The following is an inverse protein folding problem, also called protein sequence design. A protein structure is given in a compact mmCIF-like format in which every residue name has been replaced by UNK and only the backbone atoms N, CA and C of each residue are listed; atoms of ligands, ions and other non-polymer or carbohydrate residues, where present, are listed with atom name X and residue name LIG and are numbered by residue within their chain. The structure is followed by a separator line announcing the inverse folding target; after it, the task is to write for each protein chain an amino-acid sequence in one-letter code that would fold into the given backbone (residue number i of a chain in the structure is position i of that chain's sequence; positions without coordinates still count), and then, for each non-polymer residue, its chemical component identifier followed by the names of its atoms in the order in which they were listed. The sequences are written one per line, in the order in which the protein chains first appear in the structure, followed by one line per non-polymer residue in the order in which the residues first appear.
data_IF_744585665322
#
_entry.id   IF_744585665322
#
_cell.length_a   1.000
_cell.length_b   1.000
_cell.length_c   1.000
_cell.angle_alpha   90.00
_cell.angle_beta   90.00
_cell.angle_gamma   90.00
#
_symmetry.space_group_name_H-M   'P 1'
#
loop_
_entity.id
_entity.type
_entity.pdbx_description
1 polymer ?
#
# COMPACT_ATOMS: atom_id res chain seq x y z
N UNK A 1 -28.40 22.38 -16.05
CA UNK A 1 -26.76 23.17 -15.91
C UNK A 1 -26.92 23.84 -14.76
N UNK A 2 -26.59 23.71 -13.07
CA UNK A 2 -26.54 24.48 -12.13
C UNK A 2 -25.12 24.39 -11.60
N UNK A 3 -24.11 25.80 -12.30
CA UNK A 3 -22.78 26.06 -11.95
C UNK A 3 -22.59 25.93 -10.99
N UNK A 4 -21.97 25.45 -9.95
CA UNK A 4 -22.00 25.61 -8.67
C UNK A 4 -20.57 26.83 -8.66
N UNK A 5 -20.95 27.70 -8.28
CA UNK A 5 -20.02 28.68 -7.60
C UNK A 5 -19.10 28.32 -6.71
N UNK A 6 -18.06 28.18 -6.33
CA UNK A 6 -17.08 28.16 -5.17
C UNK A 6 -17.70 29.33 -4.18
N UNK A 7 -18.15 28.96 -2.87
CA UNK A 7 -18.43 29.91 -2.26
C UNK A 7 -17.15 29.68 -1.35
N UNK A 8 -16.10 31.25 -1.86
CA UNK A 8 -14.72 30.90 -0.76
C UNK A 8 -15.02 31.85 0.45
N UNK A 9 -14.62 31.50 1.33
CA UNK A 9 -15.22 32.16 2.95
C UNK A 9 -14.40 33.74 2.70
N UNK A 10 -14.92 34.81 3.23
CA UNK A 10 -14.56 36.48 2.99
C UNK A 10 -13.49 36.43 3.28
N UNK A 11 -12.46 34.97 3.96
CA UNK A 11 -10.61 35.55 4.25
C UNK A 11 -10.14 34.40 4.37
N UNK A 12 -10.30 33.83 2.79
CA UNK A 12 -9.15 32.64 2.93
C UNK A 12 -7.75 32.61 3.52
N UNK A 13 -7.04 32.28 4.21
CA UNK A 13 -5.64 32.18 4.66
C UNK A 13 -4.93 32.10 3.46
N UNK A 14 -3.43 33.03 3.34
CA UNK A 14 -2.90 32.90 2.10
C UNK A 14 -2.53 31.36 1.74
N UNK A 15 -2.33 30.92 0.49
CA UNK A 15 -2.07 29.33 0.33
C UNK A 15 -0.70 29.14 0.69
N UNK A 16 -0.45 28.14 1.17
CA UNK A 16 0.82 27.39 0.93
C UNK A 16 1.54 27.25 -0.57
N UNK A 17 0.39 26.33 -0.79
CA UNK A 17 1.12 25.88 -2.47
C UNK A 17 -0.58 26.30 -2.80
N UNK A 18 -0.40 27.02 -4.84
CA UNK A 18 -0.82 26.85 -5.87
C UNK A 18 -0.29 26.48 -7.16
N UNK A 19 -1.39 25.32 -7.81
CA UNK A 19 -0.62 24.75 -8.55
C UNK A 19 -2.24 24.76 -9.50
N UNK A 20 -1.60 25.37 -11.02
CA UNK A 20 -2.25 25.43 -11.82
C UNK A 20 -1.83 25.13 -13.43
N UNK A 21 -2.53 24.91 -14.23
CA UNK A 21 -2.68 24.31 -15.47
C UNK A 21 -2.90 22.98 -15.70
N UNK A 22 -3.00 22.11 -14.88
CA UNK A 22 -2.97 20.62 -14.69
C UNK A 22 -3.98 20.38 -14.61
N UNK A 23 -3.93 18.98 -15.93
CA UNK A 23 -5.50 18.45 -16.11
C UNK A 23 -5.36 17.39 -14.66
N UNK A 24 -6.70 17.38 -13.72
CA UNK A 24 -7.08 16.78 -12.46
C UNK A 24 -7.85 15.90 -12.41
N UNK A 25 -7.31 14.35 -11.79
CA UNK A 25 -8.41 13.12 -11.76
C UNK A 25 -8.97 13.37 -10.10
N UNK A 26 -10.08 13.57 -9.87
CA UNK A 26 -10.29 14.01 -8.69
C UNK A 26 -10.08 12.61 -7.41
N UNK A 27 -10.45 11.38 -8.09
CA UNK A 27 -11.28 10.55 -7.81
C UNK A 27 -12.74 10.56 -6.71
N UNK A 28 -12.92 11.55 -6.85
CA UNK A 28 -14.56 11.57 -6.11
C UNK A 28 -15.54 10.98 -7.43
N UNK A 29 -16.63 10.52 -6.65
CA UNK A 29 -17.37 9.69 -6.99
C UNK A 29 -18.29 10.55 -8.12
N UNK A 30 -18.69 10.16 -9.01
CA UNK A 30 -18.99 11.17 -10.16
C UNK A 30 -18.87 12.50 -10.56
N UNK A 31 -16.96 13.13 -10.25
CA UNK A 31 -16.26 13.79 -10.67
C UNK A 31 -15.99 13.86 -11.75
N UNK A 32 -16.38 14.66 -12.95
CA UNK A 32 -15.35 15.15 -13.96
C UNK A 32 -13.97 15.10 -14.35
N UNK A 33 -13.51 14.58 -15.08
CA UNK A 33 -11.92 15.57 -15.01
C UNK A 33 -11.79 16.79 -15.18
N UNK A 34 -11.08 17.43 -14.33
CA UNK A 34 -10.86 19.14 -14.50
C UNK A 34 -9.65 19.35 -15.55
N UNK A 35 -10.33 19.86 -16.39
CA UNK A 35 -8.94 19.93 -17.53
C UNK A 35 -8.28 21.59 -17.12
N UNK A 36 -7.12 21.58 -17.54
CA UNK A 36 -6.24 22.99 -16.88
C UNK A 36 -6.94 23.63 -15.41
N UNK A 37 -6.99 22.87 -14.64
CA UNK A 37 -7.36 23.55 -13.40
C UNK A 37 -6.33 23.87 -12.69
N UNK A 38 -6.75 24.32 -11.02
CA UNK A 38 -6.01 24.25 -10.28
C UNK A 38 -6.51 23.81 -8.89
N UNK A 39 -5.63 23.83 -7.99
CA UNK A 39 -5.61 23.45 -6.61
C UNK A 39 -4.81 24.13 -5.76
N UNK A 40 -5.52 24.73 -4.31
CA UNK A 40 -4.47 25.45 -3.55
C UNK A 40 -4.99 24.54 -2.18
N UNK A 41 -3.54 24.51 -1.63
CA UNK A 41 -3.24 24.24 -0.81
C UNK A 41 -2.94 25.25 0.54
N UNK A 42 -3.31 24.55 1.76
CA UNK A 42 -2.97 25.73 3.06
C UNK A 42 -3.20 24.87 4.36
N UNK A 43 -1.96 24.85 5.39
CA UNK A 43 -2.16 24.33 6.26
C UNK A 43 -2.27 22.53 6.12
N UNK A 44 -1.41 21.93 4.89
CA UNK A 44 -1.48 20.62 4.61
C UNK A 44 -2.35 20.09 4.15
N UNK A 45 -3.89 21.10 3.74
CA UNK A 45 -5.03 20.96 3.51
C UNK A 45 -5.27 21.35 1.71
N UNK A 46 -6.47 20.87 1.24
CA UNK A 46 -6.85 21.26 -0.25
C UNK A 46 -7.90 22.34 0.80
N UNK A 47 -7.37 23.52 0.23
CA UNK A 47 -8.39 24.67 0.43
C UNK A 47 -9.56 24.35 -1.08
N UNK A 48 -8.63 24.75 -1.92
CA UNK A 48 -9.96 24.95 -3.28
C UNK A 48 -9.87 23.37 -3.74
N UNK A 49 -10.15 23.30 -5.21
CA UNK A 49 -10.23 22.75 -6.25
C UNK A 49 -11.10 23.22 -7.13
N UNK A 50 -10.70 23.32 -9.00
CA UNK A 50 -11.78 23.42 -9.79
C UNK A 50 -11.63 23.99 -10.86
N UNK A 51 -11.76 24.60 -11.95
CA UNK A 51 -11.35 24.81 -13.27
C UNK A 51 -10.47 26.58 -13.09
N UNK A 52 -11.09 27.26 -11.85
CA UNK A 52 -10.29 28.62 -12.63
C UNK A 52 -9.75 28.60 -10.72
N UNK A 53 -8.56 29.47 -10.52
CA UNK A 53 -8.50 30.48 -9.25
C UNK A 53 -8.91 31.34 -8.85
N UNK A 54 -9.77 31.26 -7.94
CA UNK A 54 -10.89 32.28 -7.19
C UNK A 54 -9.93 33.30 -6.96
N UNK A 55 -10.62 34.52 -6.87
CA UNK A 55 -10.08 36.19 -7.20
C UNK A 55 -9.75 36.11 -5.66
N UNK A 56 -8.91 36.90 -5.83
CA UNK A 56 -7.95 37.07 -4.67
C UNK A 56 -7.33 36.90 -3.80
N UNK A 57 -6.95 35.28 -4.36
CA UNK A 57 -6.07 34.53 -3.73
C UNK A 57 -4.95 34.99 -4.00
N UNK A 58 -3.64 34.66 -3.07
CA UNK A 58 -2.62 34.70 -2.84
C UNK A 58 -1.95 33.28 -2.33
N UNK A 59 -0.69 32.52 -2.91
CA UNK A 59 0.21 31.60 -2.09
C UNK A 59 1.65 31.83 -2.32
N UNK A 60 2.00 31.35 -1.32
CA UNK A 60 3.95 31.69 -1.21
C UNK A 60 4.68 30.81 -2.17
N UNK A 61 3.59 29.84 -2.69
CA UNK A 61 4.70 29.49 -3.66
C UNK A 61 3.62 29.10 -5.04
N UNK A 62 3.56 29.55 -6.52
CA UNK A 62 2.70 28.60 -7.21
C UNK A 62 3.96 28.56 -8.41
N UNK A 63 2.86 27.26 -9.11
CA UNK A 63 3.38 26.66 -10.02
C UNK A 63 2.53 26.14 -11.04
N UNK A 64 2.84 26.46 -12.47
CA UNK A 64 2.31 26.30 -13.63
C UNK A 64 2.63 24.80 -13.68
N UNK A 65 1.76 23.71 -13.64
CA UNK A 65 1.86 22.63 -14.50
C UNK A 65 1.00 22.01 -15.49
N UNK A 66 0.72 22.96 -16.54
CA UNK A 66 0.27 23.11 -17.93
C UNK A 66 1.03 21.87 -18.67
N UNK A 67 0.29 20.54 -19.23
CA UNK A 67 0.55 19.24 -19.77
C UNK A 67 1.10 18.52 -18.65
N UNK A 68 0.38 19.16 -17.20
CA UNK A 68 0.82 17.44 -16.59
C UNK A 68 -1.18 17.08 -15.79
N UNK A 69 -0.74 15.86 -14.57
CA UNK A 69 -1.87 15.35 -14.38
C UNK A 69 -1.76 15.07 -13.25
N UNK A 70 -2.75 15.56 -12.46
CA UNK A 70 -2.55 15.47 -11.06
C UNK A 70 -3.69 14.58 -10.18
N UNK A 71 -3.27 13.39 -9.59
CA UNK A 71 -3.86 12.24 -9.22
C UNK A 71 -3.63 12.70 -7.48
N UNK A 72 -4.57 11.91 -6.53
CA UNK A 72 -4.79 11.09 -5.28
C UNK A 72 -3.42 11.16 -5.35
N UNK A 73 -3.06 10.17 -4.18
CA UNK A 73 -1.73 9.93 -3.90
C UNK A 73 -2.02 8.51 -3.42
N UNK A 74 -1.17 7.62 -3.90
CA UNK A 74 -1.50 6.00 -4.07
C UNK A 74 -1.00 5.50 -2.21
N UNK A 75 -2.28 4.58 -2.19
CA UNK A 75 -2.01 4.13 -1.05
C UNK A 75 -2.05 2.33 -1.50
N UNK A 76 -0.76 2.43 -1.19
CA UNK A 76 0.19 0.99 -1.15
C UNK A 76 -0.07 0.35 0.30
N UNK A 77 -1.15 -0.66 0.68
CA UNK A 77 -1.71 -0.66 2.13
C UNK A 77 -1.22 -1.64 2.44
N UNK A 78 -0.44 -2.71 1.80
CA UNK A 78 0.65 -3.76 2.41
C UNK A 78 1.82 -3.52 1.40
N UNK A 79 2.67 -3.68 2.24
CA UNK A 79 4.89 -4.34 1.28
C UNK A 79 5.34 -4.37 2.48
N UNK A 80 6.01 -4.91 1.73
CA UNK A 80 7.01 -5.84 2.64
C UNK A 80 9.09 -5.17 2.27
N UNK A 81 8.70 -3.84 2.14
CA UNK A 81 9.87 -3.14 1.86
C UNK A 81 11.64 -3.53 1.61
N UNK A 82 11.78 -4.07 2.85
CA UNK A 82 12.75 -4.83 2.99
C UNK A 82 13.10 -5.95 2.02
N UNK A 83 12.28 -6.70 1.31
CA UNK A 83 12.43 -7.60 0.95
C UNK A 83 12.86 -7.12 -1.01
N UNK A 84 13.17 -5.94 -0.81
CA UNK A 84 13.92 -5.43 -2.50
C UNK A 84 15.32 -6.39 -2.14
N UNK A 85 15.74 -7.05 -1.53
CA UNK A 85 17.06 -7.78 -1.01
C UNK A 85 16.66 -9.08 -2.22
N UNK A 86 15.74 -9.74 -2.31
CA UNK A 86 15.66 -10.57 -3.35
C UNK A 86 15.06 -10.42 -4.70
N UNK A 87 14.81 -9.37 -5.04
CA UNK A 87 14.35 -8.60 -6.16
C UNK A 87 15.43 -9.40 -7.38
N UNK A 88 14.43 -9.97 -8.59
CA UNK A 88 14.56 -10.73 -9.72
C UNK A 88 15.30 -11.45 -9.86
N UNK A 89 15.48 -11.95 -8.30
CA UNK A 89 15.77 -13.78 -7.91
C UNK A 89 14.09 -14.58 -7.50
N UNK A 90 13.90 -14.05 -6.55
CA UNK A 90 12.39 -14.88 -5.60
C UNK A 90 11.86 -15.07 -6.68
N UNK A 91 10.72 -14.22 -7.55
CA UNK A 91 9.78 -14.71 -8.42
C UNK A 91 10.10 -16.29 -8.95
N UNK A 92 11.52 -16.34 -9.51
CA UNK A 92 12.17 -17.73 -10.63
C UNK A 92 12.13 -18.46 -9.44
N UNK A 93 12.78 -18.28 -8.45
CA UNK A 93 13.03 -19.44 -7.48
C UNK A 93 12.15 -20.10 -6.51
N UNK A 94 11.20 -19.23 -6.18
CA UNK A 94 9.99 -19.55 -5.33
C UNK A 94 9.59 -18.25 -4.34
N UNK A 95 8.41 -18.25 -4.42
CA UNK A 95 7.91 -16.67 -4.33
C UNK A 95 8.09 -16.37 -2.73
N UNK A 96 7.93 -17.16 -1.63
CA UNK A 96 8.49 -16.36 -0.14
C UNK A 96 9.69 -16.68 0.32
N UNK A 97 10.81 -16.05 0.51
CA UNK A 97 12.16 -16.07 1.11
C UNK A 97 12.32 -16.97 1.89
N UNK A 98 11.06 -16.54 3.13
CA UNK A 98 11.53 -17.85 4.50
C UNK A 98 10.70 -19.13 3.96
N UNK A 99 10.58 -19.62 2.71
CA UNK A 99 10.21 -20.98 2.48
C UNK A 99 11.20 -21.21 1.47
N UNK A 100 11.91 -20.21 1.23
CA UNK A 100 13.19 -20.49 -0.65
C UNK A 100 14.78 -20.78 0.24
N UNK A 101 15.34 -22.37 0.08
CA UNK A 101 16.65 -22.07 0.25
C UNK A 101 17.09 -21.56 -0.79
N UNK A 102 19.15 -21.00 -0.25
CA UNK A 102 19.50 -20.46 -1.04
C UNK A 102 20.02 -19.27 -1.56
N UNK A 103 18.72 -18.37 -1.15
CA UNK A 103 18.33 -16.90 -0.93
C UNK A 103 18.28 -16.06 -0.17
N UNK A 104 18.64 -14.98 0.82
CA UNK A 104 18.78 -14.38 1.68
C UNK A 104 17.19 -14.48 2.60
N UNK A 105 17.17 -14.91 3.53
CA UNK A 105 15.74 -14.98 4.56
C UNK A 105 15.32 -13.70 5.47
N UNK A 106 14.92 -13.34 5.66
CA UNK A 106 13.82 -12.60 6.90
C UNK A 106 14.75 -12.41 8.36
N UNK A 107 14.63 -13.78 8.83
CA UNK A 107 15.35 -14.09 10.04
C UNK A 107 16.74 -13.60 9.75
N UNK A 108 17.37 -13.82 8.80
CA UNK A 108 19.12 -13.47 8.66
C UNK A 108 19.07 -11.90 8.85
N UNK A 109 18.28 -11.20 8.72
CA UNK A 109 18.86 -9.63 8.70
C UNK A 109 18.80 -8.93 10.27
N UNK A 110 19.72 -8.26 10.71
CA UNK A 110 19.98 -7.62 11.30
C UNK A 110 19.28 -6.13 11.37
N UNK A 111 18.53 -5.72 12.47
CA UNK A 111 17.76 -3.93 12.38
C UNK A 111 18.15 -3.68 11.66
N UNK A 112 19.79 -3.44 11.20
CA UNK A 112 20.47 -1.94 10.53
C UNK A 112 20.03 -2.74 9.00
N UNK A 113 20.59 -3.88 8.76
CA UNK A 113 20.31 -4.37 7.25
C UNK A 113 19.10 -4.28 7.14
N UNK A 114 17.90 -4.32 7.43
CA UNK A 114 16.52 -4.15 7.45
C UNK A 114 15.87 -2.91 7.21
N UNK A 115 16.78 -1.92 7.79
CA UNK A 115 16.34 -0.35 7.81
C UNK A 115 17.19 0.29 6.66
N UNK A 116 17.82 -0.36 6.25
CA UNK A 116 18.65 0.38 5.01
C UNK A 116 18.17 -0.76 3.85
N UNK A 117 17.78 -1.57 3.80
CA UNK A 117 16.68 -2.21 2.61
C UNK A 117 15.44 -1.48 2.69
N UNK A 118 14.65 -1.48 3.81
CA UNK A 118 13.35 -0.93 3.86
C UNK A 118 12.99 0.63 3.62
N UNK A 119 14.01 1.21 3.49
CA UNK A 119 14.53 2.53 3.59
C UNK A 119 14.75 2.75 1.56
N UNK A 120 14.95 1.79 1.10
CA UNK A 120 15.36 1.69 -0.53
C UNK A 120 13.78 1.44 -0.85
N UNK A 121 13.19 0.01 -0.39
CA UNK A 121 11.93 -0.44 -0.98
C UNK A 121 10.63 1.03 -0.63
N UNK A 122 10.67 1.95 0.81
CA UNK A 122 10.04 2.85 0.53
C UNK A 122 10.08 4.46 -0.28
N UNK A 123 11.41 4.26 -0.71
CA UNK A 123 11.80 4.98 -1.37
C UNK A 123 11.93 5.02 -3.12
N UNK A 124 11.25 3.82 -3.27
CA UNK A 124 10.76 3.60 -4.90
C UNK A 124 9.44 3.83 -4.90
N UNK A 125 8.73 3.32 -3.32
CA UNK A 125 7.15 3.15 -3.89
C UNK A 125 6.99 4.68 -3.69
N UNK A 126 7.91 5.77 -3.03
CA UNK A 126 7.31 7.10 -3.12
C UNK A 126 7.49 8.15 -4.74
N UNK A 127 8.58 7.74 -4.89
CA UNK A 127 8.90 7.68 -6.26
C UNK A 127 8.19 7.68 -7.23
N UNK A 128 7.36 6.51 -7.24
CA UNK A 128 6.65 6.30 -8.18
C UNK A 128 5.19 6.39 -7.72
N UNK A 129 4.88 7.48 -6.67
CA UNK A 129 3.82 7.71 -6.33
C UNK A 129 2.75 7.47 -5.39
N UNK A 130 3.28 6.35 -4.29
CA UNK A 130 2.64 6.06 -3.39
C UNK A 130 2.93 7.77 -2.69
N UNK A 131 2.12 8.24 -1.40
CA UNK A 131 2.00 8.94 -0.28
C UNK A 131 1.74 8.06 1.06
N UNK A 132 1.04 7.17 1.24
CA UNK A 132 0.74 5.90 2.09
C UNK A 132 1.59 4.54 1.85
N UNK A 133 1.94 3.95 2.83
CA UNK A 133 2.93 2.76 2.65
C UNK A 133 2.06 2.15 3.85
N UNK A 134 1.99 0.88 4.08
CA UNK A 134 1.34 -0.45 4.97
C UNK A 134 2.98 -1.13 4.99
N UNK A 135 4.00 -0.51 5.86
CA UNK A 135 4.96 -1.52 5.84
C UNK A 135 4.89 -2.70 7.04
N UNK A 136 5.25 -4.35 6.55
CA UNK A 136 4.66 -5.52 7.67
C UNK A 136 5.89 -6.02 7.41
N UNK A 137 7.16 -5.84 8.48
CA UNK A 137 8.01 -6.86 8.29
C UNK A 137 9.16 -7.08 9.52
N UNK A 138 9.76 -7.61 9.33
CA UNK A 138 10.70 -8.17 10.71
C UNK A 138 11.66 -6.81 10.64
N UNK A 139 11.94 -6.15 12.10
CA UNK A 139 12.48 -4.64 12.44
C UNK A 139 11.64 -3.76 11.87
N UNK A 140 10.44 -3.52 11.89
CA UNK A 140 9.46 -2.46 11.37
C UNK A 140 9.80 -1.26 12.86
N UNK A 141 9.72 -1.72 13.81
CA UNK A 141 10.30 -0.77 14.93
C UNK A 141 11.40 -0.12 14.84
N UNK A 142 12.51 -0.89 14.19
CA UNK A 142 13.93 -0.32 13.53
C UNK A 142 14.27 0.77 12.83
N UNK A 143 13.39 -0.06 11.89
CA UNK A 143 13.14 0.83 10.20
C UNK A 143 12.07 1.98 10.43
N UNK A 144 11.08 1.85 11.19
CA UNK A 144 10.29 3.35 10.85
C UNK A 144 10.73 4.68 11.62
N UNK A 145 11.71 4.95 12.06
CA UNK A 145 11.99 6.89 12.06
C UNK A 145 12.51 6.64 10.64
N UNK A 146 13.52 6.14 9.98
CA UNK A 146 14.36 6.28 8.95
C UNK A 146 13.23 6.11 7.35
N UNK A 147 12.24 5.12 7.89
CA UNK A 147 10.96 5.21 6.65
C UNK A 147 9.86 6.73 6.91
N UNK A 148 9.70 7.32 8.13
CA UNK A 148 9.02 8.41 8.51
C UNK A 148 10.08 10.03 7.84
N UNK A 149 11.25 9.56 8.15
CA UNK A 149 12.01 10.38 7.46
C UNK A 149 11.97 10.89 5.93
N UNK A 150 11.58 9.96 5.37
CA UNK A 150 10.69 10.45 3.34
C UNK A 150 9.87 11.26 3.65
N UNK A 151 8.94 11.63 4.56
CA UNK A 151 8.10 12.55 4.76
C UNK A 151 6.50 11.44 4.05
N UNK A 152 6.40 10.14 4.50
CA UNK A 152 5.56 9.38 3.66
C UNK A 152 4.69 9.39 4.86
N UNK A 153 3.09 8.57 4.52
CA UNK A 153 2.36 8.20 5.85
C UNK A 153 3.11 6.92 5.94
N UNK A 154 2.98 6.58 7.28
CA UNK A 154 3.70 5.29 7.17
C UNK A 154 2.59 4.46 7.93
N UNK A 155 1.70 3.02 8.06
CA UNK A 155 1.07 2.52 8.62
C UNK A 155 1.86 0.98 8.73
N UNK A 156 2.28 0.67 9.94
CA UNK A 156 3.29 0.03 10.33
C UNK A 156 3.05 -1.14 11.06
N UNK A 157 3.84 -2.56 11.33
CA UNK A 157 3.41 -3.23 12.17
C UNK A 157 4.85 -4.03 12.20
N UNK A 158 5.10 -4.80 13.66
CA UNK A 158 5.81 -5.78 13.40
C UNK A 158 4.95 -7.14 12.77
N UNK A 159 5.73 -7.64 12.46
CA UNK A 159 5.36 -9.49 11.23
C UNK A 159 4.86 -9.72 12.55
N UNK A 160 3.56 -10.25 13.66
CA UNK A 160 3.24 -11.07 14.11
C UNK A 160 2.91 -12.50 13.86
N UNK A 161 3.94 -13.71 14.72
CA UNK A 161 3.30 -14.93 14.80
C UNK A 161 4.17 -15.67 15.70
N UNK A 162 4.00 -17.15 15.78
CA UNK A 162 4.18 -17.66 16.55
C UNK A 162 4.70 -18.76 16.41
N UNK A 163 4.73 -19.01 15.07
CA UNK A 163 5.76 -20.40 14.89
C UNK A 163 7.39 -20.22 14.57
N UNK A 164 7.96 -20.96 14.80
CA UNK A 164 9.83 -20.79 14.30
C UNK A 164 10.01 -21.17 12.96
N UNK A 165 10.04 -19.78 12.50
CA UNK A 165 10.51 -20.10 10.50
C UNK A 165 11.43 -20.54 10.53
N UNK A 166 12.69 -20.65 11.54
CA UNK A 166 13.49 -21.84 11.16
C UNK A 166 13.31 -23.17 10.71
N UNK A 167 12.24 -23.07 11.88
CA UNK A 167 11.89 -24.99 11.57
C UNK A 167 11.32 -25.13 10.31
N UNK A 168 10.19 -23.70 9.73
CA UNK A 168 9.43 -23.92 8.48
C UNK A 168 10.24 -23.84 7.21
N UNK A 169 11.06 -23.69 7.23
CA UNK A 169 12.42 -23.74 6.15
C UNK A 169 12.59 -25.27 5.87
N UNK A 170 12.45 -26.28 7.05
CA UNK A 170 12.54 -27.21 7.06
C UNK A 170 11.42 -28.18 6.98
N UNK A 171 10.71 -27.74 6.44
CA UNK A 171 8.80 -28.67 6.77
C UNK A 171 8.52 -28.52 8.23
N UNK A 172 8.73 -28.09 9.20
CA UNK A 172 8.68 -28.37 10.94
C UNK A 172 8.04 -27.03 10.89
N UNK A 173 6.42 -27.23 11.86
CA UNK A 173 5.58 -25.98 12.06
C UNK A 173 5.18 -26.22 13.33
N UNK A 174 6.28 -25.36 14.21
CA UNK A 174 6.42 -25.67 15.77
C UNK A 174 5.99 -23.75 16.40
N UNK A 175 4.91 -24.59 16.99
CA UNK A 175 4.27 -23.08 17.30
C UNK A 175 5.04 -22.76 19.13
N UNK A 176 5.72 -21.81 19.54
CA UNK A 176 6.09 -21.35 20.55
C UNK A 176 5.30 -19.79 20.65
N UNK A 177 4.88 -20.26 21.98
CA UNK A 177 4.03 -19.07 22.42
C UNK A 177 4.68 -17.55 23.29
N UNK A 178 6.16 -17.77 23.30
CA UNK A 178 7.23 -17.32 23.60
C UNK A 178 7.23 -16.08 22.54
N UNK A 179 7.87 -16.68 21.46
CA UNK A 179 8.11 -15.87 20.13
C UNK A 179 6.65 -15.03 19.84
N UNK A 180 5.57 -15.52 19.83
CA UNK A 180 4.26 -14.54 19.34
C UNK A 180 4.23 -13.55 20.67
N UNK A 181 4.89 -13.98 22.07
CA UNK A 181 4.57 -12.94 23.25
C UNK A 181 5.51 -11.69 22.85
N UNK A 182 6.43 -11.76 22.61
CA UNK A 182 7.86 -11.22 22.71
C UNK A 182 7.81 -10.12 21.02
N UNK A 183 6.92 -10.92 20.33
CA UNK A 183 6.92 -9.64 19.10
C UNK A 183 5.50 -9.00 19.46
N UNK A 184 4.35 -9.43 20.20
CA UNK A 184 3.10 -8.50 20.39
C UNK A 184 3.40 -7.64 21.55
N UNK A 185 4.24 -7.60 22.12
CA UNK A 185 4.90 -6.79 23.20
C UNK A 185 5.75 -6.00 22.85
N UNK A 186 6.50 -5.82 21.63
CA UNK A 186 7.64 -5.00 20.77
C UNK A 186 6.43 -4.04 20.25
N UNK A 187 5.70 -4.80 18.93
CA UNK A 187 4.20 -4.20 18.25
C UNK A 187 3.88 -3.15 19.61
N UNK A 188 3.24 -3.44 20.93
CA UNK A 188 2.32 -2.89 21.69
C UNK A 188 3.16 -1.43 21.93
N UNK A 189 4.43 -1.64 22.22
CA UNK A 189 5.69 -0.68 22.72
C UNK A 189 6.07 0.21 21.44
N UNK A 190 5.88 -0.66 20.24
CA UNK A 190 5.71 0.56 19.17
C UNK A 190 4.81 1.31 18.99
N UNK A 191 3.27 0.81 19.17
CA UNK A 191 2.30 1.40 19.62
C UNK A 191 2.29 2.59 20.32
N UNK A 192 2.99 2.56 21.05
CA UNK A 192 2.14 3.71 22.29
C UNK A 192 3.66 4.50 21.80
N UNK A 193 4.80 3.98 21.34
CA UNK A 193 5.84 5.74 21.15
C UNK A 193 5.58 6.22 19.85
N UNK A 194 5.03 5.36 18.90
CA UNK A 194 4.58 5.76 17.71
C UNK A 194 2.90 6.37 16.82
N UNK A 195 1.98 5.58 17.36
CA UNK A 195 1.08 5.67 17.19
C UNK A 195 0.48 7.44 17.10
N UNK A 196 0.08 7.88 15.87
CA UNK A 196 0.00 9.34 16.03
C UNK A 196 1.11 10.04 15.55
N UNK A 197 2.75 9.56 15.66
CA UNK A 197 3.42 10.93 15.87
C UNK A 197 3.63 11.15 14.55
N UNK A 198 4.42 11.98 14.00
CA UNK A 198 4.81 13.15 12.81
C UNK A 198 3.55 14.15 12.22
N UNK A 199 2.96 14.47 13.02
CA UNK A 199 1.45 15.23 12.90
C UNK A 199 0.46 14.14 11.95
N UNK A 200 0.39 12.73 13.26
CA UNK A 200 -0.71 12.16 12.23
C UNK A 200 -0.44 10.93 10.93
N UNK A 201 0.96 11.08 10.62
CA UNK A 201 1.51 10.68 9.29
C UNK A 201 1.57 9.16 9.71
N UNK A 202 2.13 8.67 11.00
CA UNK A 202 2.66 7.51 11.88
C UNK A 202 1.45 6.99 11.92
N UNK A 203 1.09 5.90 11.72
CA UNK A 203 0.19 4.49 12.15
C UNK A 203 0.27 3.52 12.87
N UNK A 204 0.15 2.69 13.88
CA UNK A 204 0.85 1.76 14.58
C UNK A 204 -0.58 0.40 13.94
N UNK A 205 -0.56 -0.53 13.16
CA UNK A 205 -1.24 -1.81 13.07
C UNK A 205 -1.07 -3.17 13.69
N UNK A 206 -1.47 -4.13 13.46
CA UNK A 206 -1.33 -5.69 14.01
C UNK A 206 -1.37 -6.82 13.13
N UNK A 207 -0.07 -6.78 12.19
CA UNK A 207 -0.18 -7.71 11.39
C UNK A 207 0.49 -9.20 11.47
N UNK A 208 -1.06 -9.90 11.77
CA UNK A 208 -0.95 -11.69 12.31
C UNK A 208 -0.54 -11.81 10.57
N UNK A 209 0.45 -12.55 10.96
CA UNK A 209 1.73 -12.91 9.25
C UNK A 209 0.30 -13.75 8.60
N UNK A 210 -0.48 -14.97 8.97
CA UNK A 210 -1.10 -15.80 8.20
C UNK A 210 -1.73 -16.71 9.25
N UNK A 211 -2.83 -18.01 8.69
CA UNK A 211 -3.03 -18.67 9.71
C UNK A 211 -2.66 -19.90 9.97
N UNK A 212 -1.66 -19.97 9.28
CA UNK A 212 -0.83 -21.32 9.20
C UNK A 212 0.51 -20.85 9.92
N UNK A 213 0.52 -19.71 10.35
CA UNK A 213 1.94 -19.08 11.16
C UNK A 213 1.35 -18.65 12.29
N UNK A 214 0.32 -18.16 12.73
CA UNK A 214 -0.35 -17.64 13.89
C UNK A 214 -1.05 -18.98 14.44
N UNK A 215 -1.21 -19.04 15.65
CA UNK A 215 -1.90 -20.38 16.66
C UNK A 215 -3.12 -19.25 16.99
N UNK A 216 -4.19 -20.73 17.15
CA UNK A 216 -5.63 -19.73 16.99
C UNK A 216 -5.85 -19.03 18.39
N UNK A 217 -4.73 -19.14 19.92
CA UNK A 217 -4.85 -18.60 20.93
C UNK A 217 -4.09 -17.47 20.99
N UNK A 218 -2.65 -17.11 19.95
CA UNK A 218 -2.03 -15.99 19.50
C UNK A 218 -2.91 -14.85 18.43
N UNK A 219 -3.71 -15.45 17.65
CA UNK A 219 -4.73 -14.80 16.61
C UNK A 219 -5.64 -14.27 17.76
N UNK A 220 -6.40 -14.69 18.68
CA UNK A 220 -7.32 -13.62 19.32
C UNK A 220 -6.56 -12.78 20.36
N UNK A 221 -5.38 -13.45 21.17
CA UNK A 221 -4.61 -12.36 21.60
C UNK A 221 -4.15 -11.44 20.69
N UNK A 222 -4.10 -11.10 19.58
CA UNK A 222 -4.01 -10.00 18.63
C UNK A 222 -5.41 -9.19 18.48
N UNK A 223 -6.47 -10.03 18.51
CA UNK A 223 -7.99 -9.79 17.98
C UNK A 223 -7.96 -8.56 19.04
N UNK A 224 -7.89 -9.12 20.75
CA UNK A 224 -8.41 -8.26 21.57
C UNK A 224 -7.17 -6.94 21.77
N UNK A 225 -6.15 -7.18 21.23
CA UNK A 225 -5.37 -5.81 21.11
C UNK A 225 -5.29 -4.69 20.80
N UNK A 226 -5.66 -5.33 19.51
CA UNK A 226 -6.55 -4.42 17.77
C UNK A 226 -7.60 -4.23 18.12
N UNK A 227 -8.47 -4.74 18.66
CA UNK A 227 -10.10 -4.02 18.88
C UNK A 227 -10.17 -3.06 20.28
N UNK A 228 -9.24 -3.46 21.33
CA UNK A 228 -8.71 -2.00 22.42
C UNK A 228 -8.70 -0.89 21.73
N UNK A 229 -7.63 -1.05 21.10
CA UNK A 229 -6.98 0.38 20.37
C UNK A 229 -8.13 1.08 18.97
N UNK A 230 -8.99 0.28 18.30
CA UNK A 230 -9.51 0.41 17.10
C UNK A 230 -8.64 0.34 15.75
N UNK A 231 -7.44 -0.59 15.97
CA UNK A 231 -6.26 -0.59 15.25
C UNK A 231 -6.72 -1.44 13.91
N UNK A 232 -5.96 -1.34 12.18
CA UNK A 232 -6.30 -2.08 11.28
C UNK A 232 -5.63 -3.32 11.85
N UNK A 233 -6.26 -4.43 11.28
CA UNK A 233 -5.27 -5.70 11.33
C UNK A 233 -4.92 -6.03 9.56
N UNK A 234 -3.35 -6.25 9.35
CA UNK A 234 -3.10 -6.44 8.40
C UNK A 234 -2.57 -8.16 8.21
N UNK A 235 -2.82 -8.87 7.40
CA UNK A 235 -2.92 -10.52 7.35
C UNK A 235 -2.65 -11.18 5.70
N UNK A 236 -1.82 -11.97 5.51
CA UNK A 236 -2.25 -12.99 4.62
C UNK A 236 -3.05 -13.83 4.37
N UNK A 237 -4.21 -13.59 3.61
CA UNK A 237 -4.90 -14.63 3.67
C UNK A 237 -5.25 -15.63 2.72
N UNK A 238 -5.44 -16.95 2.99
CA UNK A 238 -5.19 -17.86 1.72
C UNK A 238 -4.67 -18.24 1.23
N UNK A 239 -3.18 -17.60 1.27
CA UNK A 239 -2.05 -17.33 0.15
C UNK A 239 -1.73 -18.44 -0.55
N UNK A 240 -1.63 -19.93 -0.21
CA UNK A 240 -0.88 -20.53 -0.27
C UNK A 240 -1.81 -21.51 0.02
N UNK A 241 -1.38 -22.99 -1.14
CA UNK A 241 -2.20 -24.40 -0.91
C UNK A 241 -1.39 -24.99 0.14
N UNK A 242 -0.20 -24.59 0.53
CA UNK A 242 0.38 -25.18 1.93
C UNK A 242 -0.12 -24.55 3.15
N UNK A 243 -0.52 -23.43 2.85
CA UNK A 243 -1.42 -22.66 4.15
C UNK A 243 -3.08 -23.50 4.16
N UNK A 244 -3.70 -23.46 3.15
CA UNK A 244 -4.78 -23.77 3.27
C UNK A 244 -4.41 -25.64 3.59
N UNK A 245 -4.04 -26.41 3.50
CA UNK A 245 -3.80 -27.59 3.93
C UNK A 245 -3.08 -27.84 5.18
N UNK A 246 -2.58 -26.92 5.28
CA UNK A 246 -2.20 -27.04 7.17
C UNK A 246 -3.18 -26.27 7.98
N UNK A 247 -3.61 -25.48 7.86
CA UNK A 247 -4.96 -24.74 8.38
C UNK A 247 -5.85 -25.89 8.31
N UNK A 248 -6.35 -26.36 7.08
CA UNK A 248 -7.28 -27.34 7.40
C UNK A 248 -6.66 -28.96 8.39
N UNK A 249 -5.99 -29.42 7.96
CA UNK A 249 -5.33 -30.59 8.93
C UNK A 249 -5.10 -30.67 10.67
N UNK A 250 -4.96 -29.09 10.91
CA UNK A 250 -4.69 -28.71 12.64
C UNK A 250 -6.47 -28.56 13.00
N UNK A 251 -6.77 -27.58 12.15
CA UNK A 251 -8.43 -26.94 12.60
C UNK A 251 -9.43 -27.97 12.22
N UNK A 252 -9.41 -28.45 11.19
CA UNK A 252 -10.35 -29.03 10.41
C UNK A 252 -11.28 -27.59 9.77
N UNK A 253 -10.53 -26.62 9.42
CA UNK A 253 -11.34 -25.09 9.09
C UNK A 253 -10.25 -24.33 8.06
N UNK A 254 -10.98 -23.87 7.14
CA UNK A 254 -10.59 -22.95 6.24
C UNK A 254 -9.72 -21.30 6.67
N UNK A 255 -9.00 -20.62 6.21
CA UNK A 255 -8.05 -19.70 6.72
C UNK A 255 -9.35 -18.80 6.91
N UNK A 256 -10.56 -18.86 6.21
CA UNK A 256 -11.56 -17.15 6.67
C UNK A 256 -12.48 -17.42 8.05
N UNK A 257 -12.52 -19.02 8.49
CA UNK A 257 -13.10 -19.64 9.20
C UNK A 257 -12.35 -19.32 10.67
N UNK A 258 -10.65 -19.40 10.52
CA UNK A 258 -9.91 -19.54 11.54
C UNK A 258 -9.82 -18.20 12.06
N UNK A 259 -9.85 -17.01 11.34
CA UNK A 259 -10.01 -15.36 11.53
C UNK A 259 -11.61 -15.02 12.09
N UNK A 260 -12.50 -15.21 11.65
CA UNK A 260 -13.64 -15.39 12.50
C UNK A 260 -13.59 -16.16 13.93
N UNK A 261 -13.39 -17.21 14.07
CA UNK A 261 -13.05 -17.69 15.09
C UNK A 261 -12.44 -17.10 16.40
N UNK A 262 -11.42 -16.48 15.47
CA UNK A 262 -10.36 -15.50 16.53
C UNK A 262 -11.06 -14.45 17.03
N UNK A 263 -12.00 -13.90 15.78
CA UNK A 263 -12.61 -12.32 15.99
C UNK A 263 -12.11 -10.89 15.41
N UNK A 264 -11.12 -11.79 14.67
CA UNK A 264 -10.91 -10.57 13.40
C UNK A 264 -11.22 -10.32 12.24
N UNK A 265 -12.13 -11.51 12.10
CA UNK A 265 -12.72 -11.20 10.46
C UNK A 265 -14.23 -9.73 10.60
N UNK A 266 -14.00 -8.70 10.39
CA UNK A 266 -14.58 -7.72 10.55
C UNK A 266 -13.77 -6.42 9.41
N UNK A 267 -14.50 -4.99 9.68
CA UNK A 267 -14.24 -3.92 8.72
C UNK A 267 -12.59 -3.25 9.23
N UNK A 268 -11.93 -4.03 10.39
CA UNK A 268 -10.97 -4.07 9.99
C UNK A 268 -9.84 -4.62 9.60
N UNK A 269 -9.95 -5.63 9.08
CA UNK A 269 -9.42 -7.03 8.40
C UNK A 269 -8.65 -6.54 7.34
N UNK A 270 -7.75 -6.55 6.71
CA UNK A 270 -6.76 -5.85 5.36
C UNK A 270 -6.26 -7.47 5.16
N UNK A 271 -7.01 -7.77 4.11
CA UNK A 271 -6.18 -9.49 3.40
C UNK A 271 -5.94 -9.64 2.63
N UNK A 272 -4.17 -9.56 2.53
CA UNK A 272 -3.26 -9.76 1.35
C UNK A 272 -3.31 -11.42 0.80
N UNK A 273 -3.77 -11.33 -1.11
CA UNK A 273 -3.46 -11.94 -1.54
C UNK A 273 -4.96 -12.73 -2.12
N UNK A 274 -5.57 -13.37 -0.95
CA UNK A 274 -6.65 -14.37 -1.30
C UNK A 274 -7.12 -14.97 -2.29
N UNK A 275 -5.97 -16.04 -2.57
CA UNK A 275 -5.63 -16.66 -3.54
C UNK A 275 -6.44 -17.94 -4.19
N UNK A 276 -6.69 -18.40 -2.18
CA UNK A 276 -7.23 -19.95 -2.51
C UNK A 276 -8.38 -19.63 -1.73
N UNK A 277 -9.24 -18.74 -1.34
CA UNK A 277 -10.75 -18.50 -0.67
C UNK A 277 -11.53 -19.76 -1.26
N UNK A 278 -11.97 -20.22 0.13
CA UNK A 278 -13.25 -21.28 -0.54
C UNK A 278 -14.13 -21.10 -0.85
N UNK A 279 -15.19 -20.70 -1.99
CA UNK A 279 -16.43 -20.48 -2.42
C UNK A 279 -17.39 -20.37 -1.27
N UNK A 280 -17.32 -21.37 -0.30
CA UNK A 280 -18.10 -21.34 0.73
C UNK A 280 -18.18 -20.07 1.52
N UNK A 281 -16.63 -20.01 1.93
CA UNK A 281 -16.37 -18.84 2.64
C UNK A 281 -17.42 -17.26 2.33
N UNK A 282 -17.33 -17.30 0.97
CA UNK A 282 -17.75 -15.89 0.44
C UNK A 282 -18.47 -14.86 0.74
N UNK A 283 -19.76 -16.05 0.94
CA UNK A 283 -21.19 -14.81 2.13
C UNK A 283 -20.59 -14.29 3.46
N UNK A 284 -19.92 -15.13 4.30
CA UNK A 284 -18.92 -14.89 5.30
C UNK A 284 -18.20 -13.84 5.15
N UNK A 285 -17.54 -13.89 4.06
CA UNK A 285 -16.65 -13.00 4.34
C UNK A 285 -17.07 -11.73 3.30
N UNK A 286 -17.95 -11.78 2.77
CA UNK A 286 -18.28 -10.58 2.26
C UNK A 286 -19.41 -9.82 3.66
N UNK A 287 -19.99 -10.48 4.16
CA UNK A 287 -20.72 -10.08 5.45
C UNK A 287 -19.82 -9.41 6.28
N UNK A 288 -18.49 -9.84 6.43
CA UNK A 288 -17.62 -8.90 7.41
C UNK A 288 -17.25 -7.68 7.01
N UNK A 289 -17.28 -7.22 5.82
CA UNK A 289 -16.82 -5.51 5.78
C UNK A 289 -15.38 -5.92 5.69
N UNK A 290 -14.52 -7.15 5.86
CA UNK A 290 -13.39 -7.30 5.67
C UNK A 290 -12.73 -6.47 4.34
N UNK A 291 -11.62 -6.23 4.23
CA UNK A 291 -11.01 -5.58 3.06
C UNK A 291 -10.14 -7.05 2.37
N UNK A 292 -10.12 -6.53 0.70
CA UNK A 292 -9.25 -7.29 0.07
C UNK A 292 -8.06 -6.44 -0.55
N UNK A 293 -6.67 -6.84 0.39
CA UNK A 293 -5.69 -6.54 -0.47
C UNK A 293 -5.21 -7.32 -2.13
N UNK A 294 -5.72 -6.64 -2.94
CA UNK A 294 -5.36 -7.17 -4.16
C UNK A 294 -3.96 -7.07 -4.87
N UNK A 295 -2.81 -8.08 -5.58
CA UNK A 295 -1.72 -8.22 -5.48
C UNK A 295 -1.43 -8.70 -6.76
N UNK A 296 -1.96 -8.20 -7.71
CA UNK A 296 -1.96 -8.97 -9.39
C UNK A 296 -0.50 -9.14 -9.38
N UNK A 297 0.60 -8.07 -9.54
CA UNK A 297 1.42 -8.68 -10.22
C UNK A 297 2.30 -9.75 -9.31
N UNK A 298 2.47 -9.34 -8.17
CA UNK A 298 3.43 -10.40 -7.26
C UNK A 298 2.44 -11.94 -7.46
N UNK A 299 1.39 -12.10 -7.69
CA UNK A 299 1.05 -13.12 -7.68
C UNK A 299 0.80 -14.25 -9.01
N UNK A 300 0.68 -12.91 -9.83
CA UNK A 300 0.68 -13.83 -11.69
C UNK A 300 2.07 -13.93 -12.19
N UNK A 301 3.13 -12.83 -11.55
CA UNK A 301 4.87 -13.66 -11.84
C UNK A 301 5.02 -15.05 -10.97
N UNK A 302 4.21 -15.67 -10.33
CA UNK A 302 4.28 -17.15 -9.63
C UNK A 302 3.41 -17.55 -10.14
N UNK A 303 2.56 -17.60 -11.10
CA UNK A 303 1.71 -17.99 -11.92
C UNK A 303 0.44 -18.10 -10.93
N UNK A 304 0.03 -17.50 -10.33
CA UNK A 304 -0.96 -17.78 -9.50
C UNK A 304 -1.66 -16.12 -9.52
N UNK A 305 -3.60 -16.27 -9.66
CA UNK A 305 -4.51 -15.20 -9.45
C UNK A 305 -5.24 -15.10 -8.71
N UNK A 306 -5.87 -14.46 -7.97
CA UNK A 306 -6.90 -14.43 -7.12
C UNK A 306 -7.91 -14.15 -8.09
N UNK A 307 -9.14 -14.75 -7.17
CA UNK A 307 -10.68 -15.21 -7.46
C UNK A 307 -10.69 -13.71 -7.75
N UNK A 308 -10.66 -12.34 -8.01
CA UNK A 308 -11.24 -10.85 -7.70
C UNK A 308 -12.31 -10.93 -8.58
N UNK A 309 -12.70 -11.70 -9.72
CA UNK A 309 -14.14 -11.41 -10.14
C UNK A 309 -14.94 -11.71 -9.12
N UNK A 310 -14.70 -12.78 -8.83
CA UNK A 310 -15.74 -13.34 -7.72
C UNK A 310 -15.72 -12.65 -6.14
N UNK A 311 -14.44 -12.31 -5.98
CA UNK A 311 -14.23 -11.42 -4.45
C UNK A 311 -15.56 -10.16 -5.12
N UNK A 312 -15.16 -9.56 -6.26
CA UNK A 312 -16.34 -7.91 -6.32
C UNK A 312 -16.96 -8.58 -6.36
N UNK A 313 -18.08 -9.26 -7.17
CA UNK A 313 -19.08 -9.90 -7.30
C UNK A 313 -19.86 -10.18 -5.53
N UNK A 314 -19.06 -10.24 -5.02
CA UNK A 314 -19.46 -10.62 -3.50
C UNK A 314 -20.05 -9.23 -2.71
N UNK A 315 -19.45 -8.31 -3.63
CA UNK A 315 -19.58 -7.24 -3.26
C UNK A 315 -18.23 -6.49 -2.43
N UNK A 316 -17.07 -7.28 -2.17
CA UNK A 316 -15.93 -6.26 -0.99
C UNK A 316 -15.26 -5.79 -1.57
N UNK A 317 -14.81 -4.87 -0.79
CA UNK A 317 -13.81 -3.64 -1.48
C UNK A 317 -12.97 -4.20 -1.58
N UNK A 318 -12.31 -3.76 -2.87
CA UNK A 318 -10.95 -4.30 -3.11
C UNK A 318 -10.19 -3.17 -3.18
N UNK A 319 -8.87 -3.28 -2.57
CA UNK A 319 -7.56 -2.63 -2.61
C UNK A 319 -6.16 -3.21 -3.46
N UNK A 320 -5.18 -2.23 -3.67
CA UNK A 320 -4.44 -2.37 -4.50
C UNK A 320 -2.90 -2.26 -3.40
N UNK A 321 -2.01 -3.38 -3.35
CA UNK A 321 -0.69 -3.54 -3.02
C UNK A 321 0.76 -3.84 -3.81
N UNK A 322 1.55 -3.52 -3.58
CA UNK A 322 2.44 -4.28 -4.30
C UNK A 322 3.34 -5.05 -4.07
N UNK A 323 3.66 -5.33 -2.58
CA UNK A 323 3.84 -6.45 -1.47
C UNK A 323 5.39 -6.72 -1.75
N UNK A 324 6.12 -7.46 -2.55
CA UNK A 324 7.24 -7.73 -2.11
C UNK A 324 7.70 -7.35 -3.88
N UNK A 325 9.54 -6.53 -3.66
CA UNK A 325 10.44 -6.42 -4.91
C UNK A 325 9.75 -5.03 -5.80
N UNK A 326 8.72 -5.03 -5.75
CA UNK A 326 8.82 -3.31 -6.24
C UNK A 326 7.81 -2.83 -5.48
N UNK A 327 7.87 -1.15 -6.03
CA UNK A 327 7.37 -0.39 -5.22
C UNK A 327 6.03 0.57 -6.09
N UNK A 328 6.03 0.41 -7.27
CA UNK A 328 5.78 0.72 -8.59
C UNK A 328 3.57 0.44 -8.60
N UNK A 329 3.12 1.14 -7.76
CA UNK A 329 1.71 1.60 -8.12
C UNK A 329 0.86 2.12 -9.10
N UNK A 330 2.04 2.65 -10.04
CA UNK A 330 1.39 2.73 -11.47
C UNK A 330 0.95 1.87 -12.29
N UNK A 331 2.82 0.81 -12.37
CA UNK A 331 2.60 -0.03 -13.12
C UNK A 331 1.34 -1.22 -12.78
N UNK A 332 1.24 -1.26 -11.12
CA UNK A 332 0.21 -2.40 -10.51
C UNK A 332 -1.12 -2.07 -11.40
N UNK A 333 -1.55 -0.71 -11.71
CA UNK A 333 -2.88 -0.56 -11.85
C UNK A 333 -3.59 -1.33 -13.43
N UNK A 334 -1.77 -1.18 -14.11
CA UNK A 334 -2.03 -2.46 -15.68
C UNK A 334 -2.14 -3.63 -15.09
N UNK A 335 -1.55 -4.23 -14.33
CA UNK A 335 -1.87 -5.61 -13.54
C UNK A 335 -2.37 -5.85 -13.51
N UNK A 336 -3.91 -4.87 -12.36
CA UNK A 336 -4.72 -4.81 -11.53
C UNK A 336 -5.96 -4.86 -13.08
N UNK A 337 -6.02 -4.42 -14.23
CA UNK A 337 -6.98 -4.32 -15.08
C UNK A 337 -6.81 -5.55 -15.86
N UNK A 338 -5.36 -6.53 -16.39
CA UNK A 338 -5.20 -7.16 -17.06
C UNK A 338 -5.44 -8.29 -16.57
N UNK A 339 -5.61 -8.29 -15.28
CA UNK A 339 -5.67 -9.75 -14.39
C UNK A 339 -7.56 -9.99 -14.32
N UNK A 340 -7.49 -8.93 -14.35
CA UNK A 340 -9.01 -8.57 -13.55
C UNK A 340 -9.73 -9.17 -14.96
N UNK A 341 -9.66 -8.42 -16.41
CA UNK A 341 -9.95 -8.65 -17.79
C UNK A 341 -9.85 -10.09 -18.27
N UNK A 342 -8.72 -10.87 -18.22
CA UNK A 342 -8.49 -12.30 -18.35
C UNK A 342 -9.32 -13.25 -17.41
N UNK A 343 -9.82 -12.69 -16.20
CA UNK A 343 -10.55 -13.91 -15.53
C UNK A 343 -11.95 -13.09 -15.78
N UNK A 344 -12.20 -12.28 -16.58
CA UNK A 344 -13.70 -11.82 -16.87
C UNK A 344 -13.59 -11.98 -18.21
N UNK A 345 -12.99 -12.58 -19.10
CA UNK A 345 -13.39 -13.58 -20.19
C UNK A 345 -12.69 -12.30 -21.53
N UNK A 346 -13.04 -10.88 -21.21
CA UNK A 346 -12.79 -9.85 -22.04
C UNK A 346 -13.19 -8.74 -21.47
N UNK A 347 -13.15 -7.77 -22.34
CA UNK A 347 -13.58 -6.39 -21.78
C UNK A 347 -14.72 -6.02 -21.80
N UNK A 348 -15.04 -5.72 -20.40
CA UNK A 348 -16.36 -5.48 -19.88
C UNK A 348 -16.92 -4.18 -18.99
N UNK A 349 -17.56 -3.75 -18.76
CA UNK A 349 -18.13 -2.10 -17.44
C UNK A 349 -17.62 -2.73 -16.32
N UNK A 350 -16.65 -4.00 -15.98
CA UNK A 350 -16.75 -4.18 -14.63
C UNK A 350 -15.30 -4.06 -14.44
N UNK A 351 -14.43 -3.88 -15.26
CA UNK A 351 -12.72 -3.46 -15.55
C UNK A 351 -13.02 -2.80 -16.39
N UNK A 352 -12.96 -1.58 -15.77
CA UNK A 352 -12.47 0.07 -16.60
C UNK A 352 -11.25 0.71 -15.72
N UNK A 353 -10.20 1.38 -16.32
CA UNK A 353 -9.06 2.09 -15.76
C UNK A 353 -9.77 2.91 -14.34
N UNK A 354 -10.79 3.39 -14.23
CA UNK A 354 -11.79 4.05 -13.32
C UNK A 354 -11.80 3.00 -12.20
N UNK A 355 -12.14 1.66 -12.34
CA UNK A 355 -12.20 0.81 -11.23
C UNK A 355 -10.59 0.01 -10.30
N UNK A 356 -9.94 0.09 -11.54
CA UNK A 356 -7.73 0.01 -10.69
C UNK A 356 -7.97 1.16 -10.18
N UNK A 357 -8.21 2.30 -10.87
CA UNK A 357 -7.76 3.68 -10.16
C UNK A 357 -8.02 3.99 -8.91
N UNK A 358 -9.43 3.70 -8.56
CA UNK A 358 -10.17 3.81 -7.14
C UNK A 358 -9.58 2.43 -6.27
N UNK A 359 -9.10 1.09 -6.88
CA UNK A 359 -8.48 0.39 -5.85
C UNK A 359 -6.97 0.44 -5.00
N UNK A 360 -6.83 1.85 -6.07
CA UNK A 360 -4.89 2.34 -6.07
C UNK A 360 -5.43 3.48 -4.95
N UNK A 361 -6.40 4.26 -4.84
CA UNK A 361 -7.11 5.60 -3.75
C UNK A 361 -7.99 5.34 -3.51
N UNK A 362 -9.26 5.84 -3.57
CA UNK A 362 -9.62 5.96 -2.60
C UNK A 362 -10.51 4.70 -1.50
N UNK A 363 -10.52 3.28 -2.29
CA UNK A 363 -10.54 2.09 -1.96
C UNK A 363 -9.84 1.84 -0.39
N UNK A 364 -8.57 1.95 -1.40
CA UNK A 364 -7.64 1.84 0.26
C UNK A 364 -7.42 2.99 1.33
N UNK A 365 -8.06 4.58 0.92
CA UNK A 365 -8.62 5.18 2.05
C UNK A 365 -9.63 4.16 2.86
N UNK A 366 -10.69 4.03 2.28
CA UNK A 366 -11.55 3.33 3.21
C UNK A 366 -11.08 2.16 3.64
N UNK A 367 -10.50 1.35 2.99
CA UNK A 367 -9.86 -0.08 4.39
C UNK A 367 -9.21 0.34 5.26
N UNK A 368 -8.89 1.67 5.45
CA UNK A 368 -7.81 2.58 6.53
C UNK A 368 -8.90 3.39 7.37
N UNK A 369 -10.32 3.25 6.65
CA UNK A 369 -11.28 4.13 7.52
C UNK A 369 -10.70 6.00 7.63
N UNK A 370 -10.22 6.30 6.50
CA UNK A 370 -9.41 7.38 5.91
C UNK A 370 -9.95 7.69 5.03
N UNK A 371 -11.09 7.71 4.36
CA UNK A 371 -11.74 7.84 3.30
C UNK A 371 -12.28 9.42 3.31
N UNK A 372 -12.57 10.09 4.36
CA UNK A 372 -12.90 11.20 4.81
C UNK A 372 -11.68 12.52 4.55
N UNK A 373 -10.57 11.79 4.49
CA UNK A 373 -9.08 12.49 4.88
C UNK A 373 -8.60 12.11 3.81
N UNK A 374 -7.91 11.38 2.60
CA UNK A 374 -7.30 10.46 1.85
C UNK A 374 -8.40 9.97 0.88
N UNK A 375 -6.86 9.85 -0.30
CA UNK A 375 -7.96 8.90 -1.30
C UNK A 375 -8.70 9.66 -2.65
N UNK A 376 -9.15 10.68 -1.96
CA UNK A 376 -9.77 11.49 -3.39
C UNK A 376 -9.43 13.07 -3.15
N UNK A 377 -9.23 13.66 -4.25
CA UNK A 377 -8.90 15.43 -4.24
C UNK A 377 -10.28 16.08 -3.70
N UNK A 378 -10.17 16.49 -3.12
CA UNK A 378 -11.59 17.56 -2.64
C UNK A 378 -11.42 18.45 -1.29
N UNK A 379 -12.12 19.63 -1.31
CA UNK A 379 -11.65 20.64 -0.39
C UNK A 379 -12.05 20.08 1.25
N UNK A 380 -11.20 20.41 2.13
CA UNK A 380 -10.76 20.23 3.55
C UNK A 380 -10.33 18.59 3.57
N UNK A 381 -9.70 18.22 2.33
CA UNK A 381 -8.91 16.38 2.74
C UNK A 381 -7.89 16.81 2.64
N UNK A 382 -6.72 16.10 3.30
CA UNK A 382 -5.38 16.29 3.69
C UNK A 382 -4.96 16.52 1.69
N UNK A 383 -3.73 17.47 1.31
CA UNK A 383 -3.58 17.35 0.06
C UNK A 383 -2.32 16.30 -0.05
N UNK A 384 -2.44 15.14 0.13
CA UNK A 384 -1.89 14.06 -0.58
C UNK A 384 -2.00 13.84 -2.10
N UNK A 385 -1.06 14.36 -2.91
CA UNK A 385 -1.23 14.03 -4.22
C UNK A 385 0.42 14.12 -5.19
N UNK A 386 -0.48 13.41 -6.54
CA UNK A 386 0.82 12.95 -7.09
C UNK A 386 1.39 13.98 -8.39
N UNK A 387 1.29 14.70 -9.25
CA UNK A 387 1.67 15.11 -10.23
C UNK A 387 2.71 14.07 -11.58
N UNK A 388 2.51 13.75 -12.65
CA UNK A 388 2.55 13.36 -13.62
C UNK A 388 3.16 14.09 -14.55
N UNK A 389 4.00 14.18 -15.10
CA UNK A 389 4.50 14.60 -16.54
C UNK A 389 3.89 13.95 -18.18
N UNK A 390 3.01 14.43 -18.36
CA UNK A 390 2.32 13.90 -19.33
C UNK A 390 2.44 14.40 -20.89
N UNK A 391 3.93 15.39 -21.30
CA UNK A 391 4.08 15.63 -21.72
C UNK A 391 5.48 14.53 -23.09
N UNK A 392 5.30 13.47 -22.65
CA UNK A 392 6.21 12.16 -22.99
C UNK A 392 5.39 11.54 -24.19
N UNK A 393 6.28 11.18 -25.11
CA UNK A 393 5.81 10.72 -26.41
C UNK A 393 4.96 9.47 -26.13
N UNK A 394 5.10 8.36 -24.85
CA UNK A 394 4.13 7.26 -24.24
C UNK A 394 2.65 7.86 -23.75
N UNK A 395 2.49 8.78 -22.92
CA UNK A 395 1.22 9.82 -22.53
C UNK A 395 0.59 9.99 -23.98
N UNK A 396 1.44 10.53 -25.44
CA UNK A 396 0.67 11.82 -25.81
C UNK A 396 -0.29 10.78 -27.20
N UNK A 397 -1.68 10.91 -27.91
CA UNK A 397 -2.25 12.07 -27.31
C UNK A 397 -2.73 12.02 -26.00
N UNK A 398 -3.36 13.11 -25.13
CA UNK A 398 -3.70 12.96 -24.00
C UNK A 398 -5.26 13.16 -24.39
N UNK A 399 -5.43 12.31 -25.01
CA UNK A 399 -7.62 12.38 -24.95
C UNK A 399 -7.88 11.97 -23.71
N UNK A 400 -7.58 10.53 -23.41
CA UNK A 400 -8.39 10.22 -21.67
C UNK A 400 -7.02 10.00 -21.25
N UNK A 401 -7.03 10.78 -20.26
CA UNK A 401 -5.96 11.00 -19.09
C UNK A 401 -5.82 9.63 -18.31
N UNK A 402 -7.18 9.24 -17.91
CA UNK A 402 -7.04 8.38 -17.10
C UNK A 402 -7.20 7.02 -17.67
N UNK A 403 -7.35 6.75 -18.86
CA UNK A 403 -6.71 6.13 -19.66
C UNK A 403 -5.31 5.59 -20.08
N UNK A 404 -4.43 6.65 -20.34
CA UNK A 404 -3.39 6.54 -20.51
C UNK A 404 -2.49 6.30 -18.99
N UNK A 405 -2.53 7.20 -18.21
CA UNK A 405 -2.67 6.56 -16.32
C UNK A 405 -2.26 5.25 -16.26
N UNK A 406 -3.48 4.58 -16.77
CA UNK A 406 -3.74 3.18 -16.64
C UNK A 406 -3.01 2.49 -17.44
N UNK A 407 -3.07 2.28 -19.10
CA UNK A 407 -2.82 1.87 -19.61
C UNK A 407 -1.11 2.02 -20.39
N UNK A 408 -0.46 3.50 -20.24
CA UNK A 408 0.76 3.68 -20.74
C UNK A 408 1.77 4.38 -20.09
N UNK A 409 1.26 4.77 -18.79
CA UNK A 409 1.77 5.62 -17.31
C UNK A 409 3.18 4.53 -16.73
N UNK A 410 4.01 5.10 -16.64
CA UNK A 410 4.71 4.47 -15.75
C UNK A 410 5.23 5.37 -14.02
N UNK A 411 5.98 4.59 -13.34
CA UNK A 411 6.40 5.03 -11.72
C UNK A 411 7.04 6.18 -11.91
N UNK A 412 8.23 6.48 -13.27
CA UNK A 412 8.95 7.36 -13.77
C UNK A 412 9.16 8.41 -14.20
N UNK A 413 7.32 8.70 -14.82
CA UNK A 413 6.34 9.45 -15.13
C UNK A 413 6.53 10.93 -14.01
N UNK A 414 6.29 9.98 -12.53
CA UNK A 414 6.11 11.02 -11.46
C UNK A 414 7.15 11.77 -11.53
N UNK A 415 6.17 13.34 -11.67
CA UNK A 415 7.23 14.48 -11.31
C UNK A 415 7.70 15.03 -10.04
N UNK A 416 6.22 15.30 -9.50
CA UNK A 416 5.77 15.58 -8.15
C UNK A 416 5.02 14.41 -7.22
N UNK A 417 5.44 14.60 -5.57
CA UNK A 417 4.63 13.86 -4.76
C UNK A 417 4.43 14.84 -3.91
N UNK A 418 3.29 15.33 -3.16
CA UNK A 418 2.80 15.79 -2.17
C UNK A 418 2.36 15.51 -1.07
N UNK A 419 2.94 15.11 0.43
CA UNK A 419 2.46 14.70 2.00
C UNK A 419 1.71 15.69 2.29
N UNK A 420 0.99 15.72 2.81
CA UNK A 420 0.25 16.71 3.97
C UNK A 420 0.58 18.09 3.47
N UNK A 421 0.65 18.26 2.38
CA UNK A 421 0.59 19.40 1.71
C UNK A 421 2.29 20.04 1.49
N UNK A 422 3.28 19.02 1.79
CA UNK A 422 4.36 18.59 1.58
C UNK A 422 4.90 18.68 0.40
N UNK A 423 5.93 18.80 -0.37
CA UNK A 423 6.61 18.66 -1.26
C UNK A 423 7.69 17.65 -0.83
N UNK A 424 7.43 16.33 -1.24
CA UNK A 424 8.41 15.04 -0.97
C UNK A 424 8.92 14.52 -1.68
N UNK A 425 8.83 14.69 -3.46
CA UNK A 425 9.62 14.74 -4.41
C UNK A 425 9.06 15.61 -5.15
N UNK A 426 10.32 16.16 -6.03
CA UNK A 426 10.56 17.30 -6.92
C UNK A 426 11.24 17.09 -8.18
N UNK A 427 10.96 17.46 -9.73
CA UNK A 427 11.19 16.59 -11.18
C UNK A 427 11.81 15.46 -10.41
N UNK A 428 10.87 14.46 -10.28
CA UNK A 428 11.44 13.27 -9.85
C UNK A 428 12.35 12.79 -8.84
N UNK A 429 12.82 13.74 -8.25
CA UNK A 429 13.46 13.59 -6.95
C UNK A 429 13.02 13.51 -5.67
N UNK A 430 13.87 12.75 -4.57
CA UNK A 430 13.23 12.75 -3.25
C UNK A 430 13.81 14.43 -2.77
N UNK A 431 13.06 15.21 -1.79
CA UNK A 431 13.34 16.59 -0.98
C UNK A 431 13.97 16.04 -0.14
N UNK A 432 13.62 15.39 0.59
CA UNK A 432 14.12 15.08 2.21
C UNK A 432 15.51 14.28 2.37
N UNK A 433 16.04 13.73 1.44
CA UNK A 433 16.80 12.20 1.59
C UNK A 433 17.97 12.15 0.37
N UNK A 434 18.95 11.69 0.85
CA UNK A 434 19.77 11.40 -0.24
C UNK A 434 19.69 9.98 -1.24
N UNK A 435 19.00 10.21 -1.83
CA UNK A 435 18.67 9.02 -2.95
C UNK A 435 19.42 8.04 -3.09
N UNK A 436 21.20 8.83 -3.47
CA UNK A 436 22.34 7.53 -3.59
C UNK A 436 22.86 7.20 -2.95
N UNK A 437 23.04 8.12 -1.75
CA UNK A 437 22.98 7.05 -0.26
C UNK A 437 22.38 6.27 0.02
N UNK A 438 21.24 6.16 -0.20
CA UNK A 438 19.88 5.35 0.06
C UNK A 438 20.31 3.74 -1.16
N UNK A 439 20.26 4.26 -2.12
CA UNK A 439 21.03 3.08 -2.78
C UNK A 439 22.41 2.58 -3.04
N UNK A 440 22.75 3.26 -2.56
CA UNK A 440 24.65 2.91 -2.37
C UNK A 440 24.48 1.79 -1.26
N UNK A 441 23.62 2.19 0.06
CA UNK A 441 24.06 1.76 1.59
C UNK A 441 23.24 0.09 1.13
N UNK A 442 22.06 0.33 0.75
CA UNK A 442 21.17 -0.99 -0.03
C UNK A 442 21.80 -2.08 -0.55
N UNK A 443 22.68 -1.52 -1.80
CA UNK A 443 23.23 -2.32 -2.69
C UNK A 443 24.44 -3.17 -2.05
N UNK A 444 24.95 -2.35 -1.25
CA UNK A 444 26.77 -2.95 -0.10
C UNK A 444 25.45 -3.93 0.70
N UNK A 445 24.48 -3.28 1.37
CA UNK A 445 23.60 -4.39 2.38
C UNK A 445 23.52 -5.48 1.32
N UNK A 446 22.40 -5.50 0.67
CA UNK A 446 22.11 -6.98 -0.47
C UNK A 446 23.13 -7.68 -0.86
N UNK A 447 24.32 -7.30 -1.38
CA UNK A 447 25.72 -8.22 -1.56
C UNK A 447 25.95 -8.91 -0.38
N UNK A 448 25.96 -8.04 1.10
CA UNK A 448 26.67 -9.23 1.95
C UNK A 448 25.62 -10.26 2.41
N UNK A 449 24.04 -10.08 2.31
CA UNK A 449 23.16 -10.97 2.41
C UNK A 449 23.24 -11.99 1.31
N UNK A 450 23.77 -11.57 0.08
CA UNK A 450 23.69 -12.68 -0.57
C UNK A 450 25.12 -13.79 -0.63
N UNK A 451 26.18 -12.53 -0.08
CA UNK A 451 27.40 -13.83 -0.36
C UNK A 451 27.21 -14.54 1.16
N UNK A 452 26.56 -14.19 2.44
CA UNK A 452 26.16 -15.45 3.45
C UNK A 452 25.10 -16.36 2.89
N UNK A 453 23.75 -16.15 2.12
CA UNK A 453 22.59 -17.30 1.37
C UNK A 453 23.58 -17.96 0.83
N UNK A 454 24.10 -17.53 -0.11
CA UNK A 454 25.31 -18.54 -0.97
C UNK A 454 26.30 -19.49 -0.07
N UNK A 455 26.96 -19.16 0.80
CA UNK A 455 27.44 -20.05 1.87
C UNK A 455 27.40 -21.20 2.49
N UNK A 456 26.07 -20.74 3.12
CA UNK A 456 25.09 -21.99 3.99
C UNK A 456 24.35 -22.94 2.49
N UNK A 457 24.46 -22.66 1.04
CA UNK A 457 23.46 -23.26 0.57
C UNK A 457 24.52 -24.25 0.01
#
# INVERSE_FOLDING_TARGET
MHSLRPTVPASTPPLDLLLTGADILTAEPGAPLIRAGAIGIAAGRIAFIGAEVPPGVTAARTLDLTGRLITPGYINIHLHSALTMVRGVAADLGFAPSYTRGIPNAMDLSAEEATSLARLGALEAMLSGSTLIGEHFVHADAALPALAELGLRVHTSLRLHDVDFAAVANGAWNYEAEIGFSLLEANLELYENWHGKEGGRVAIQFAAHAADTCSPAFLRRIAMEAKARGARVNTHLAQSKTEIKRVRQETGKTPVQVFDEAGLLDDHLLCGHCLYIDETDLPRFAASGAHVVHIPKCNAASGRMAPVHKLKDAGMNLTLATDTQHGDMIELLRWALATGRVQEGGVSDRWQPRDVFAMATINGAKALGLEHELGSLAPGKQADLVVLDCRRAHLTPATDPLGNLVHTAQGRDVEMVVVDGRIVVEDGHATLVDEQAIIADAQRVAQGLWKRARAQA
#
